data_IF_810265667716
#
_entry.id   IF_810265667716
#
_cell.length_a   1.000
_cell.length_b   1.000
_cell.length_c   1.000
_cell.angle_alpha   90.00
_cell.angle_beta   90.00
_cell.angle_gamma   90.00
#
_symmetry.space_group_name_H-M   'P 1'
#
loop_
_entity.id
_entity.type
_entity.pdbx_description
1 polymer ?
#
# COMPACT_ATOMS: atom_id res chain seq x y z
N UNK A 1 -43.84 40.29 2.89
CA UNK A 1 -44.00 39.41 3.98
C UNK A 1 -43.48 37.91 3.36
N UNK A 2 -42.57 37.50 3.61
CA UNK A 2 -42.01 36.30 2.43
C UNK A 2 -42.13 34.81 3.96
N UNK A 3 -42.37 33.76 3.88
CA UNK A 3 -42.48 32.61 5.00
C UNK A 3 -41.12 32.17 4.74
N UNK A 4 -39.91 32.00 5.43
CA UNK A 4 -39.15 31.02 5.52
C UNK A 4 -39.14 29.51 5.34
N UNK A 5 -38.73 28.71 4.65
CA UNK A 5 -38.65 27.23 4.78
C UNK A 5 -37.16 26.62 5.66
N UNK A 6 -37.34 25.97 6.28
CA UNK A 6 -35.92 26.01 6.95
C UNK A 6 -35.44 24.44 6.20
N UNK A 7 -33.81 24.68 6.36
CA UNK A 7 -33.27 23.64 6.27
C UNK A 7 -33.00 22.61 6.96
N UNK A 8 -33.64 21.59 6.27
CA UNK A 8 -33.50 20.32 6.55
C UNK A 8 -32.07 19.99 6.36
N UNK A 9 -31.26 20.02 7.54
CA UNK A 9 -30.14 19.13 7.01
C UNK A 9 -30.41 17.56 7.18
N UNK A 10 -30.00 16.53 6.34
CA UNK A 10 -30.55 15.46 6.06
C UNK A 10 -29.14 14.63 6.80
N UNK A 11 -29.79 15.02 8.05
CA UNK A 11 -28.49 13.69 8.72
C UNK A 11 -28.92 12.70 8.98
N UNK A 12 -28.43 11.49 7.69
CA UNK A 12 -28.88 10.02 7.58
C UNK A 12 -27.80 9.34 8.40
N UNK A 13 -28.00 9.40 9.68
CA UNK A 13 -27.02 8.36 10.63
C UNK A 13 -28.44 7.04 10.01
N UNK A 14 -28.08 5.93 8.81
CA UNK A 14 -28.56 5.03 9.55
C UNK A 14 -28.53 3.96 10.21
N UNK A 15 -29.47 3.92 10.63
CA UNK A 15 -29.79 2.60 11.89
C UNK A 15 -29.26 1.52 11.17
N UNK A 16 -28.33 0.50 11.50
CA UNK A 16 -27.94 -0.25 10.98
C UNK A 16 -28.63 -1.58 11.76
N UNK A 17 -29.74 -2.28 11.38
CA UNK A 17 -30.42 -3.47 11.73
C UNK A 17 -29.24 -4.77 11.75
N UNK A 18 -28.79 -5.14 12.99
CA UNK A 18 -28.10 -6.48 13.00
C UNK A 18 -28.76 -7.33 12.05
N UNK A 19 -28.09 -8.26 10.84
CA UNK A 19 -28.32 -9.52 9.85
C UNK A 19 -28.51 -9.49 8.93
N UNK A 20 -27.94 -8.70 7.48
CA UNK A 20 -28.56 -9.66 6.57
C UNK A 20 -26.63 -10.12 6.28
N UNK A 21 -26.61 -10.87 5.61
CA UNK A 21 -25.34 -11.09 5.48
C UNK A 21 -24.85 -9.88 4.13
N UNK A 22 -23.65 -9.36 4.40
CA UNK A 22 -23.03 -8.43 3.47
C UNK A 22 -22.03 -8.81 3.14
N UNK A 23 -21.84 -8.61 2.03
CA UNK A 23 -20.99 -8.63 0.76
C UNK A 23 -20.10 -7.39 0.80
N UNK A 24 -18.85 -7.32 1.15
CA UNK A 24 -17.78 -6.34 0.91
C UNK A 24 -17.01 -6.61 -0.02
N UNK A 25 -17.10 -5.53 -0.99
CA UNK A 25 -15.93 -5.64 -2.15
C UNK A 25 -14.40 -4.32 -1.99
N UNK A 26 -13.82 -5.46 -1.24
CA UNK A 26 -12.33 -4.44 -1.42
C UNK A 26 -11.55 -3.55 -2.65
N UNK A 27 -11.34 -2.66 -2.59
CA UNK A 27 -10.47 -2.19 -4.27
C UNK A 27 -9.31 -1.68 -3.75
N UNK A 28 -8.55 -2.15 -4.59
CA UNK A 28 -7.08 -0.86 -4.75
C UNK A 28 -6.50 -0.97 -6.15
N UNK A 29 -5.41 -0.30 -6.57
CA UNK A 29 -5.16 -0.64 -8.00
C UNK A 29 -5.32 -1.59 -8.77
N UNK A 30 -4.35 -2.96 -8.51
CA UNK A 30 -3.54 -3.80 -8.73
C UNK A 30 -4.37 -5.50 -8.16
N UNK A 31 -5.25 -5.51 -7.13
CA UNK A 31 -5.66 -6.37 -6.75
C UNK A 31 -4.59 -7.16 -6.17
N UNK A 32 -3.23 -6.77 -5.60
CA UNK A 32 -2.51 -8.07 -5.46
C UNK A 32 -2.16 -7.54 -4.57
N UNK A 33 -1.67 -6.71 -3.37
CA UNK A 33 -1.76 -6.29 -2.42
C UNK A 33 -2.84 -5.53 -1.47
N UNK A 34 -3.23 -4.41 -1.18
CA UNK A 34 -3.89 -4.28 -0.28
C UNK A 34 -5.27 -4.68 0.14
N UNK A 35 -6.11 -4.54 -1.10
CA UNK A 35 -7.07 -5.31 -1.33
C UNK A 35 -7.54 -6.89 -1.25
N UNK A 36 -6.27 -7.70 -1.73
CA UNK A 36 -6.27 -8.91 -0.74
C UNK A 36 -5.92 -9.50 0.62
N UNK A 37 -5.10 -8.53 1.12
CA UNK A 37 -4.93 -8.73 2.06
C UNK A 37 -6.14 -8.85 3.06
N UNK A 38 -6.94 -7.67 2.65
CA UNK A 38 -8.39 -6.80 3.02
C UNK A 38 -9.36 -8.03 3.06
N UNK A 39 -9.59 -8.65 1.67
CA UNK A 39 -10.37 -9.51 1.73
C UNK A 39 -10.04 -10.70 2.20
N UNK A 40 -8.57 -11.00 2.77
CA UNK A 40 -8.77 -12.37 2.83
C UNK A 40 -8.31 -12.42 4.76
N UNK A 41 -8.14 -11.49 5.51
CA UNK A 41 -8.51 -10.68 6.48
C UNK A 41 -9.61 -10.79 6.97
N UNK A 42 -10.43 -9.91 6.38
CA UNK A 42 -11.57 -9.88 6.32
C UNK A 42 -12.73 -11.28 6.52
N UNK A 43 -11.91 -12.38 5.56
CA UNK A 43 -13.12 -13.40 5.43
C UNK A 43 -12.45 -14.31 6.80
N UNK A 44 -11.00 -14.50 7.05
CA UNK A 44 -10.75 -15.09 8.32
C UNK A 44 -10.96 -14.95 9.80
N UNK A 45 -11.68 -13.46 9.72
CA UNK A 45 -12.18 -12.68 10.95
C UNK A 45 -13.42 -13.32 11.05
N UNK A 46 -14.03 -13.13 10.08
CA UNK A 46 -15.68 -13.27 9.74
C UNK A 46 -16.29 -14.87 10.46
N UNK A 47 -14.94 -15.75 9.98
CA UNK A 47 -15.34 -17.19 10.03
C UNK A 47 -15.07 -18.05 11.24
N UNK A 48 -13.93 -16.96 11.75
CA UNK A 48 -13.62 -17.36 13.51
C UNK A 48 -14.72 -16.90 14.72
N UNK A 49 -15.39 -15.59 13.96
CA UNK A 49 -16.45 -15.44 14.70
C UNK A 49 -18.20 -15.68 14.55
N UNK A 50 -17.96 -16.63 13.76
CA UNK A 50 -19.62 -16.94 13.17
C UNK A 50 -20.39 -15.89 12.30
N UNK A 51 -19.60 -15.11 12.29
CA UNK A 51 -20.30 -13.93 11.42
C UNK A 51 -20.59 -14.48 9.74
N UNK A 52 -21.96 -14.04 9.33
CA UNK A 52 -22.49 -14.58 8.15
C UNK A 52 -22.00 -13.46 6.84
N UNK A 53 -20.94 -13.12 7.60
CA UNK A 53 -20.32 -11.66 6.20
C UNK A 53 -19.11 -12.27 5.65
N UNK A 54 -19.24 -11.88 4.02
CA UNK A 54 -17.92 -12.16 3.11
C UNK A 54 -17.57 -10.85 2.36
N UNK A 55 -16.26 -11.20 2.14
CA UNK A 55 -15.53 -9.91 1.20
C UNK A 55 -14.99 -10.92 -0.03
N UNK A 56 -15.07 -10.06 -0.95
CA UNK A 56 -13.90 -10.56 -2.10
C UNK A 56 -13.34 -9.18 -2.70
N UNK A 57 -12.35 -8.85 -3.19
CA UNK A 57 -11.48 -7.62 -3.89
C UNK A 57 -11.15 -7.77 -5.38
N UNK A 58 -11.08 -6.89 -6.11
CA UNK A 58 -10.44 -6.66 -7.79
C UNK A 58 -9.79 -5.45 -7.44
N UNK A 59 -9.59 -4.89 -8.83
CA UNK A 59 -7.96 -4.42 -8.90
C UNK A 59 -8.73 -2.49 -10.22
N UNK A 60 -8.29 -1.72 -9.30
CA UNK A 60 -9.30 -0.29 -10.53
C UNK A 60 -7.93 0.11 -12.01
N UNK A 61 -7.04 -0.40 -11.76
CA UNK A 61 -6.23 -0.40 -12.93
C UNK A 61 -6.21 -1.90 -13.91
N UNK A 62 -6.80 -1.34 -15.13
CA UNK A 62 -6.61 -2.73 -15.94
C UNK A 62 -5.75 -3.37 -16.49
N UNK A 63 -5.62 -4.43 -16.31
CA UNK A 63 -4.45 -5.42 -16.27
C UNK A 63 -3.20 -5.12 -15.82
N UNK A 64 -3.17 -4.26 -14.59
CA UNK A 64 -1.84 -3.97 -14.05
C UNK A 64 -1.45 -4.79 -13.41
N UNK A 65 -2.03 -6.32 -13.01
CA UNK A 65 -1.55 -7.08 -12.45
C UNK A 65 -0.75 -8.04 -13.39
N UNK A 66 -0.72 -7.86 -14.45
CA UNK A 66 -0.36 -8.77 -15.33
C UNK A 66 1.26 -9.02 -15.43
N UNK A 67 1.93 -7.79 -14.82
CA UNK A 67 3.00 -7.54 -14.33
C UNK A 67 3.70 -8.55 -12.93
N UNK A 68 2.93 -9.16 -12.47
CA UNK A 68 3.14 -9.35 -11.06
C UNK A 68 2.83 -11.08 -11.23
N UNK A 69 4.13 -11.82 -10.27
CA UNK A 69 4.01 -12.77 -10.65
C UNK A 69 3.26 -13.62 -9.26
N UNK A 70 2.49 -14.15 -9.96
CA UNK A 70 1.41 -15.26 -8.94
C UNK A 70 0.01 -14.30 -8.45
N UNK A 71 -0.52 -15.10 -7.16
CA UNK A 71 -1.23 -14.88 -6.26
C UNK A 71 -1.47 -13.25 -5.89
N UNK A 72 -0.48 -13.18 -5.27
CA UNK A 72 -0.51 -12.08 -3.97
C UNK A 72 1.28 -11.44 -4.03
N UNK A 73 1.35 -10.72 -3.49
CA UNK A 73 2.69 -10.10 -3.35
C UNK A 73 3.28 -10.29 -2.22
N UNK A 74 4.32 -10.31 -2.17
CA UNK A 74 5.93 -11.26 -1.36
C UNK A 74 5.04 -10.62 0.29
N UNK A 75 4.93 -8.90 0.35
CA UNK A 75 4.36 -8.51 1.30
C UNK A 75 3.20 -9.09 2.16
N UNK A 76 2.15 -9.65 1.24
CA UNK A 76 0.87 -9.88 1.51
C UNK A 76 0.99 -11.78 2.20
N UNK A 77 1.73 -12.21 1.09
CA UNK A 77 2.20 -13.73 1.41
C UNK A 77 2.82 -13.44 2.64
N UNK A 78 3.24 -13.10 3.11
CA UNK A 78 4.22 -12.75 4.32
C UNK A 78 3.12 -12.56 5.73
N UNK A 79 2.73 -11.32 5.64
CA UNK A 79 1.92 -10.94 6.54
C UNK A 79 0.37 -12.07 6.66
N UNK A 80 0.01 -12.78 5.87
CA UNK A 80 -1.04 -14.01 6.07
C UNK A 80 -0.27 -14.92 6.58
N UNK A 81 1.18 -15.46 6.26
CA UNK A 81 1.91 -16.62 6.59
C UNK A 81 1.86 -16.37 8.35
N UNK A 82 2.93 -15.35 9.05
CA UNK A 82 2.61 -14.54 9.72
C UNK A 82 1.50 -14.39 10.82
N UNK A 83 0.35 -14.60 10.60
CA UNK A 83 -1.02 -14.34 10.70
C UNK A 83 -1.89 -16.27 10.93
N UNK A 84 -0.85 -17.36 10.19
CA UNK A 84 -1.58 -18.09 9.61
C UNK A 84 -3.07 -18.40 8.92
N UNK A 85 -3.19 -17.28 8.43
CA UNK A 85 -4.09 -17.22 7.03
C UNK A 85 -3.95 -18.22 6.01
N UNK A 86 -4.87 -18.62 5.89
CA UNK A 86 -4.80 -19.42 4.30
C UNK A 86 -5.13 -18.78 3.43
N UNK A 87 -4.68 -18.93 1.98
CA UNK A 87 -5.20 -18.74 0.76
C UNK A 87 -5.05 -19.07 -0.30
N UNK A 88 -5.99 -19.20 -1.34
CA UNK A 88 -5.74 -19.84 -3.01
C UNK A 88 -5.00 -19.69 -3.48
N UNK A 89 -3.57 -20.27 -3.69
CA UNK A 89 -2.59 -19.81 -5.14
C UNK A 89 -2.97 -19.77 -6.01
N UNK A 90 -4.15 -19.83 -6.49
CA UNK A 90 -4.68 -19.72 -8.02
C UNK A 90 -5.96 -18.48 -8.33
N UNK A 91 -6.19 -18.35 -7.23
CA UNK A 91 -6.58 -17.10 -7.26
C UNK A 91 -6.25 -16.00 -7.74
N UNK A 92 -5.82 -15.75 -9.15
CA UNK A 92 -4.94 -14.34 -10.14
C UNK A 92 -6.26 -13.43 -9.04
N UNK A 93 -4.92 -12.14 -9.57
CA UNK A 93 -5.53 -10.74 -9.06
C UNK A 93 -6.66 -10.27 -10.87
N UNK A 94 -7.36 -9.75 -10.18
CA UNK A 94 -8.42 -9.26 -10.98
C UNK A 94 -8.78 -7.49 -11.53
N UNK A 95 -9.68 -7.49 -12.38
CA UNK A 95 -10.38 -6.38 -12.26
C UNK A 95 -11.54 -5.97 -11.74
N UNK A 96 -11.82 -4.72 -11.89
CA UNK A 96 -12.94 -4.68 -10.86
C UNK A 96 -14.38 -4.57 -11.86
N UNK A 97 -15.54 -5.46 -12.36
CA UNK A 97 -16.23 -5.04 -13.08
C UNK A 97 -17.41 -4.46 -12.70
N UNK A 98 -18.29 -4.22 -13.45
CA UNK A 98 -19.82 -3.91 -13.18
C UNK A 98 -20.65 -4.23 -11.91
N UNK A 99 -20.69 -5.59 -12.42
CA UNK A 99 -21.05 -6.79 -11.33
C UNK A 99 -20.97 -6.87 -10.01
N UNK A 100 -19.29 -6.63 -9.74
CA UNK A 100 -18.85 -7.15 -8.37
C UNK A 100 -19.41 -5.79 -8.13
N UNK A 101 -19.45 -4.32 -8.53
CA UNK A 101 -19.57 -3.27 -7.81
C UNK A 101 -21.27 -3.67 -7.37
N UNK A 102 -22.00 -3.66 -8.14
CA UNK A 102 -23.34 -4.01 -7.97
C UNK A 102 -23.78 -5.08 -7.62
N UNK A 103 -23.37 -6.07 -7.19
CA UNK A 103 -23.91 -7.06 -6.30
C UNK A 103 -22.65 -7.12 -4.66
N UNK A 104 -22.15 -6.25 -4.73
CA UNK A 104 -21.59 -5.34 -3.24
C UNK A 104 -22.68 -4.76 -2.58
N UNK A 105 -22.85 -5.59 -1.39
CA UNK A 105 -23.49 -4.36 0.05
C UNK A 105 -22.90 -3.10 0.31
N UNK A 106 -21.30 -3.58 0.32
CA UNK A 106 -20.66 -1.84 1.14
C UNK A 106 -18.70 -2.06 -0.17
N UNK A 107 -18.74 -0.78 -0.71
CA UNK A 107 -17.66 -1.23 -2.07
C UNK A 107 -16.33 -0.36 -0.93
N UNK A 108 -15.39 -0.80 -0.47
CA UNK A 108 -14.37 -0.33 -0.33
C UNK A 108 -13.47 0.18 -1.01
N UNK A 109 -12.62 1.48 -1.17
CA UNK A 109 -11.36 1.60 -1.96
C UNK A 109 -10.41 1.61 -0.77
N UNK A 110 -9.23 1.23 -0.96
CA UNK A 110 -8.56 1.36 0.36
C UNK A 110 -7.39 2.71 0.19
N UNK A 111 -7.55 3.70 -0.56
CA UNK A 111 -6.72 5.27 -0.55
C UNK A 111 -7.55 5.77 -1.08
N UNK A 112 -7.95 6.83 -0.93
CA UNK A 112 -8.63 8.00 -1.65
C UNK A 112 -7.98 8.92 -2.46
N UNK A 113 -6.98 9.36 -2.63
CA UNK A 113 -6.22 10.09 -3.46
C UNK A 113 -5.72 9.32 -4.71
N UNK A 114 -5.52 8.19 -4.64
CA UNK A 114 -5.23 7.37 -5.53
C UNK A 114 -6.47 6.44 -6.12
N UNK A 115 -7.12 6.27 -5.94
CA UNK A 115 -8.27 5.27 -6.30
C UNK A 115 -9.90 5.79 -6.33
N UNK A 116 -9.76 7.35 -5.68
CA UNK A 116 -11.32 8.27 -6.44
C UNK A 116 -11.18 8.42 -7.53
N UNK A 117 -10.05 8.99 -8.40
CA UNK A 117 -9.35 9.67 -9.85
C UNK A 117 -10.06 7.89 -10.60
N UNK A 118 -9.28 7.41 -10.67
CA UNK A 118 -9.59 6.15 -11.44
C UNK A 118 -10.84 5.41 -11.18
N UNK A 119 -12.02 5.29 -9.80
CA UNK A 119 -13.35 5.02 -10.16
C UNK A 119 -13.91 6.14 -10.90
N UNK A 120 -13.63 7.32 -10.20
CA UNK A 120 -14.19 8.25 -11.59
C UNK A 120 -13.95 8.39 -13.06
N UNK A 121 -12.94 7.75 -13.36
CA UNK A 121 -12.82 7.87 -14.74
C UNK A 121 -13.10 6.48 -15.08
N UNK A 122 -13.94 5.42 -14.65
CA UNK A 122 -13.76 4.30 -15.28
C UNK A 122 -15.26 3.65 -14.48
N UNK A 123 -15.74 4.20 -13.74
CA UNK A 123 -17.08 3.65 -13.35
C UNK A 123 -17.58 5.06 -12.47
N UNK A 124 -18.07 6.61 -13.00
CA UNK A 124 -18.10 7.53 -12.46
C UNK A 124 -19.32 7.90 -11.68
N UNK A 125 -20.33 7.01 -12.11
CA UNK A 125 -21.67 6.99 -10.73
C UNK A 125 -21.51 6.04 -9.74
N UNK A 126 -20.35 5.58 -9.80
CA UNK A 126 -20.13 4.66 -8.38
C UNK A 126 -18.94 5.47 -7.10
N UNK A 127 -18.68 6.98 -7.82
CA UNK A 127 -17.45 7.75 -7.08
C UNK A 127 -17.97 8.17 -5.42
N UNK A 128 -19.30 8.26 -5.93
CA UNK A 128 -19.42 8.93 -4.39
C UNK A 128 -20.53 7.81 -4.51
N UNK A 129 -20.85 6.59 -4.19
CA UNK A 129 -21.53 5.38 -3.34
C UNK A 129 -19.99 4.37 -3.07
N UNK A 130 -18.63 4.53 -3.35
CA UNK A 130 -17.41 3.90 -2.63
C UNK A 130 -17.27 4.82 -1.42
N UNK A 131 -16.98 3.97 -0.41
CA UNK A 131 -16.20 4.30 1.04
C UNK A 131 -15.02 4.15 0.56
N UNK A 132 -14.31 5.71 0.70
CA UNK A 132 -12.83 5.80 0.80
C UNK A 132 -12.42 5.54 1.92
N UNK A 133 -10.94 4.29 1.99
CA UNK A 133 -9.88 4.70 3.31
C UNK A 133 -8.76 5.43 3.12
N UNK A 134 -7.92 5.77 3.47
CA UNK A 134 -6.31 5.88 3.14
C UNK A 134 -5.37 5.52 3.78
N UNK A 135 -4.99 4.35 3.09
CA UNK A 135 -3.74 3.52 3.67
C UNK A 135 -3.15 3.45 1.95
N UNK A 136 -1.79 4.00 2.32
CA UNK A 136 -0.35 4.10 1.88
C UNK A 136 -0.06 2.71 0.96
N UNK A 137 0.16 3.14 -0.52
CA UNK A 137 0.81 2.02 -1.34
C UNK A 137 2.49 1.30 -0.17
N UNK A 138 2.66 0.31 -0.94
CA UNK A 138 4.11 -0.03 -0.28
C UNK A 138 5.18 0.91 -0.46
N UNK A 139 5.01 1.85 -1.45
CA UNK A 139 6.08 2.89 -2.65
C UNK A 139 5.88 4.18 -1.35
N UNK A 140 4.55 4.13 -0.97
CA UNK A 140 4.61 5.92 -0.21
C UNK A 140 5.20 5.59 1.66
N UNK A 141 4.39 4.16 2.02
CA UNK A 141 4.69 3.66 3.41
C UNK A 141 4.75 2.01 3.51
N UNK A 142 6.11 1.70 4.27
CA UNK A 142 6.39 0.26 4.57
C UNK A 142 4.96 -0.90 4.81
N UNK A 143 5.24 -1.74 4.09
CA UNK A 143 3.93 -2.64 4.82
C UNK A 143 3.60 -3.12 5.79
N UNK A 144 4.78 -3.22 6.63
CA UNK A 144 5.17 -3.59 8.71
C UNK A 144 4.41 -2.59 8.98
N UNK A 145 4.27 -1.42 8.51
CA UNK A 145 3.21 -0.42 9.18
C UNK A 145 2.05 -0.06 8.14
N UNK A 146 1.28 -0.63 7.24
CA UNK A 146 0.43 -0.69 6.45
C UNK A 146 -0.69 -1.59 6.72
N UNK A 147 -0.06 -3.25 6.86
CA UNK A 147 -0.91 -4.10 6.90
C UNK A 147 -1.32 -4.09 8.16
N UNK A 148 -0.69 -4.23 9.24
CA UNK A 148 -1.20 -4.13 10.74
C UNK A 148 -2.41 -2.88 10.81
N UNK A 149 -2.35 -1.79 10.33
CA UNK A 149 -3.28 -0.59 10.31
C UNK A 149 -4.36 -1.41 9.89
N UNK A 150 -3.97 -1.92 8.57
CA UNK A 150 -5.31 -1.76 7.40
C UNK A 150 -6.25 -3.06 8.38
N UNK A 151 -5.85 -4.26 8.47
CA UNK A 151 -5.65 -5.59 9.91
C UNK A 151 -7.09 -4.63 10.88
N UNK A 152 -6.93 -3.76 11.05
CA UNK A 152 -7.65 -2.88 12.65
C UNK A 152 -8.32 -2.22 11.70
N UNK A 153 -8.50 -1.58 10.78
CA UNK A 153 -9.72 -1.29 10.18
C UNK A 153 -10.69 -2.52 9.63
N UNK A 154 -10.00 -3.47 9.11
CA UNK A 154 -11.29 -4.05 8.74
C UNK A 154 -11.70 -5.26 9.88
N UNK A 155 -11.14 -5.17 10.98
CA UNK A 155 -11.62 -5.37 12.11
C UNK A 155 -12.77 -4.77 12.72
N UNK A 156 -12.41 -3.62 12.73
CA UNK A 156 -13.62 -2.47 13.13
C UNK A 156 -14.69 -2.55 12.02
N UNK A 157 -14.46 -2.52 10.98
CA UNK A 157 -15.58 -2.62 9.81
C UNK A 157 -15.82 -4.12 10.27
N UNK A 158 -15.55 -5.35 10.67
CA UNK A 158 -16.19 -6.45 10.61
C UNK A 158 -17.39 -6.06 12.54
N UNK A 159 -16.73 -5.30 13.41
CA UNK A 159 -17.51 -5.38 14.26
C UNK A 159 -18.76 -4.86 14.16
N UNK A 160 -18.41 -3.25 13.25
CA UNK A 160 -20.04 -2.60 13.01
C UNK A 160 -20.57 -3.01 12.27
N UNK A 161 -20.30 -4.11 11.57
CA UNK A 161 -21.07 -5.02 10.67
C UNK A 161 -22.16 -5.63 11.79
N UNK A 162 -21.25 -6.89 12.75
CA UNK A 162 -21.65 -7.28 13.53
C UNK A 162 -22.97 -6.63 14.52
N UNK A 163 -23.46 -5.54 14.39
CA UNK A 163 -23.84 -4.63 15.13
C UNK A 163 -23.05 -3.30 16.15
N UNK A 164 -21.69 -3.10 16.51
CA UNK A 164 -20.74 -2.52 17.13
C UNK A 164 -21.25 -1.60 17.52
N UNK A 165 -21.07 -0.57 18.50
CA UNK A 165 -20.98 1.13 18.17
C UNK A 165 -20.25 1.74 17.15
N UNK A 166 -20.81 2.79 16.58
CA UNK A 166 -20.30 3.72 15.55
C UNK A 166 -19.17 4.25 16.33
N UNK A 167 -18.36 3.87 17.08
CA UNK A 167 -17.31 4.73 17.53
C UNK A 167 -15.94 4.75 16.20
N UNK A 168 -15.77 5.49 15.75
CA UNK A 168 -14.54 5.86 14.97
C UNK A 168 -14.96 6.70 13.68
N UNK A 169 -15.37 7.67 13.09
CA UNK A 169 -14.73 8.04 11.41
C UNK A 169 -13.94 7.20 10.79
N UNK A 170 -14.42 6.44 9.87
CA UNK A 170 -13.83 5.49 8.65
C UNK A 170 -12.87 7.12 7.96
N UNK A 171 -12.49 7.95 7.49
CA UNK A 171 -12.05 9.22 7.57
C UNK A 171 -10.18 9.38 7.97
N UNK A 172 -10.26 8.86 9.12
CA UNK A 172 -9.23 9.23 9.68
C UNK A 172 -8.57 7.99 10.44
N UNK A 173 -7.60 7.47 9.10
CA UNK A 173 -6.43 6.47 9.43
C UNK A 173 -4.81 7.15 9.64
N UNK A 174 -4.67 8.80 9.51
CA UNK A 174 -3.78 9.10 9.24
C UNK A 174 -2.59 8.63 10.67
N UNK A 175 -1.48 7.70 10.18
CA UNK A 175 -0.74 7.00 11.67
C UNK A 175 -0.14 8.36 12.34
N UNK A 176 -0.32 8.78 13.40
CA UNK A 176 -0.04 9.31 14.52
C UNK A 176 1.08 8.95 14.68
N UNK A 177 1.96 10.10 15.30
CA UNK A 177 3.23 9.54 15.84
C UNK A 177 3.01 8.71 16.94
N UNK A 178 4.25 8.23 17.33
CA UNK A 178 4.18 7.02 18.75
C UNK A 178 4.27 8.22 20.10
N UNK A 179 3.70 8.10 20.91
CA UNK A 179 3.34 8.84 22.13
C UNK A 179 3.65 7.14 23.21
N UNK A 180 5.23 6.86 24.18
CA UNK A 180 5.14 5.82 24.88
C UNK A 180 4.12 5.93 26.09
N UNK A 181 3.48 5.03 26.19
CA UNK A 181 2.76 4.61 27.52
C UNK A 181 3.59 3.56 28.34
N UNK A 182 4.25 4.03 29.60
CA UNK A 182 3.47 3.29 30.29
C UNK A 182 3.08 2.14 31.15
N UNK A 183 3.25 1.05 30.78
CA UNK A 183 2.69 -0.35 31.04
C UNK A 183 2.83 -0.38 33.04
N UNK A 184 1.77 -0.06 33.93
CA UNK A 184 1.74 -0.36 34.51
C UNK A 184 0.47 -1.63 34.87
N UNK A 185 0.95 -2.72 35.24
CA UNK A 185 -0.17 -3.80 35.10
C UNK A 185 -1.39 -3.59 36.42
N UNK A 186 -2.33 -4.00 36.25
CA UNK A 186 -3.78 -3.78 37.05
C UNK A 186 -3.60 -5.50 37.35
N UNK A 187 -3.83 -5.89 38.19
CA UNK A 187 -4.04 -7.25 39.63
C UNK A 187 -5.21 -8.04 38.86
N UNK A 188 -4.41 -9.48 39.05
CA UNK A 188 -5.38 -10.58 38.73
C UNK A 188 -6.56 -10.57 39.35
N UNK A 189 -8.18 -10.31 38.99
CA UNK A 189 -9.33 -11.07 39.37
C UNK A 189 -9.40 -11.93 39.23
N UNK A 190 -9.91 -12.73 40.51
CA UNK A 190 -10.15 -14.33 40.37
C UNK A 190 -10.97 -14.85 40.02
N UNK A 191 -10.67 -15.80 38.68
CA UNK A 191 -12.03 -16.78 38.12
C UNK A 191 -11.95 -18.02 38.64
N UNK A 192 -12.56 -18.30 39.58
CA UNK A 192 -12.60 -19.24 40.14
C UNK A 192 -13.48 -20.86 39.06
N UNK A 193 -12.55 -22.02 38.96
CA UNK A 193 -13.89 -23.31 38.44
C UNK A 193 -13.24 -23.28 36.73
N UNK A 194 -12.05 -24.07 37.12
CA UNK A 194 -11.98 -24.37 35.91
C UNK A 194 -10.71 -26.23 36.61
N UNK A 195 -11.85 -27.60 36.28
CA UNK A 195 -11.14 -28.59 37.08
C UNK A 195 -9.76 -28.75 36.71
N UNK A 196 -8.85 -28.84 37.24
CA UNK A 196 -7.31 -29.06 36.79
C UNK A 196 -7.01 -30.84 36.96
N UNK A 197 -7.26 -31.56 36.37
CA UNK A 197 -6.93 -33.26 36.36
C UNK A 197 -5.45 -33.13 35.99
N UNK A 198 -4.37 -33.45 36.83
CA UNK A 198 -3.65 -32.55 36.74
C UNK A 198 -2.83 -34.09 35.57
N UNK A 199 -1.75 -33.42 34.73
CA UNK A 199 -1.17 -34.94 33.73
C UNK A 199 -0.27 -35.44 34.79
N UNK A 200 -0.58 -36.81 34.12
CA UNK A 200 0.03 -37.88 34.82
C UNK A 200 1.64 -38.21 35.25
N UNK A 201 2.07 -38.53 36.02
CA UNK A 201 4.13 -38.35 36.03
C UNK A 201 4.81 -38.75 35.25
N UNK A 202 5.43 -37.87 34.25
CA UNK A 202 6.43 -37.99 33.31
C UNK A 202 7.18 -38.52 33.62
N UNK A 203 7.75 -40.05 33.29
CA UNK A 203 8.79 -40.92 34.00
C UNK A 203 10.26 -39.75 33.41
N UNK A 204 11.55 -39.91 34.37
CA UNK A 204 12.65 -39.01 34.04
C UNK A 204 13.22 -39.73 32.88
N UNK A 205 12.85 -41.11 32.52
CA UNK A 205 13.63 -41.03 31.01
C UNK A 205 12.63 -40.57 29.95
N UNK A 206 11.18 -40.26 29.95
CA UNK A 206 10.53 -39.17 29.10
C UNK A 206 10.49 -37.91 29.22
N UNK A 207 10.79 -37.18 30.65
CA UNK A 207 11.22 -35.85 30.45
C UNK A 207 12.43 -35.56 30.45
N UNK A 208 13.36 -36.63 29.87
CA UNK A 208 14.91 -36.30 29.59
C UNK A 208 14.98 -36.09 27.89
N UNK A 209 14.33 -37.45 27.37
CA UNK A 209 14.13 -37.34 26.25
C UNK A 209 13.21 -36.42 25.63
N UNK A 210 12.43 -35.65 26.18
CA UNK A 210 11.33 -34.06 25.95
C UNK A 210 12.80 -33.12 25.50
N UNK A 211 13.57 -32.94 26.62
CA UNK A 211 14.59 -32.05 27.28
C UNK A 211 15.45 -31.73 25.65
N UNK A 212 16.18 -33.10 25.27
CA UNK A 212 17.17 -33.55 24.49
C UNK A 212 16.40 -32.87 23.17
N UNK A 213 15.04 -33.28 22.82
CA UNK A 213 14.71 -33.03 21.49
C UNK A 213 14.58 -31.47 21.24
N UNK A 214 14.16 -30.88 22.25
CA UNK A 214 14.03 -29.31 21.87
C UNK A 214 15.17 -28.93 22.09
N UNK A 215 16.02 -29.03 23.08
CA UNK A 215 17.67 -28.60 22.64
C UNK A 215 18.31 -28.80 21.38
N UNK A 216 18.07 -29.91 20.56
CA UNK A 216 18.35 -30.19 19.29
C UNK A 216 17.88 -29.05 18.52
N UNK A 217 16.58 -29.24 18.16
CA UNK A 217 15.17 -28.11 17.84
C UNK A 217 15.79 -26.93 17.85
N UNK A 218 15.75 -26.43 18.85
CA UNK A 218 16.55 -25.23 18.92
C UNK A 218 18.09 -24.82 18.59
N UNK A 219 18.92 -26.03 18.72
CA UNK A 219 20.11 -25.77 17.84
C UNK A 219 19.84 -25.22 16.78
N UNK A 220 19.00 -26.51 16.04
CA UNK A 220 18.80 -26.09 14.18
C UNK A 220 18.15 -24.84 14.28
N UNK A 221 17.62 -24.59 14.87
CA UNK A 221 16.38 -23.33 14.46
C UNK A 221 18.06 -22.34 14.60
N UNK A 222 18.69 -22.32 15.65
CA UNK A 222 19.51 -21.00 15.89
C UNK A 222 20.55 -21.18 14.70
N UNK A 223 21.35 -22.18 14.36
CA UNK A 223 22.05 -22.41 13.80
C UNK A 223 21.70 -22.14 12.28
N UNK A 224 20.45 -22.27 11.95
CA UNK A 224 19.58 -21.60 10.83
C UNK A 224 19.73 -19.76 10.65
N UNK A 225 18.83 -19.47 11.96
CA UNK A 225 18.80 -18.12 11.82
C UNK A 225 20.27 -17.45 11.93
N UNK A 226 21.45 -18.06 12.39
CA UNK A 226 22.89 -17.44 12.28
C UNK A 226 23.53 -17.45 10.93
N UNK A 227 23.02 -18.30 9.94
CA UNK A 227 23.02 -18.45 7.97
C UNK A 227 22.32 -17.68 7.37
N UNK A 228 21.16 -17.49 7.92
CA UNK A 228 20.10 -16.66 7.19
C UNK A 228 20.97 -15.65 6.92
N UNK A 229 21.26 -15.37 5.35
CA UNK A 229 21.77 -14.44 4.58
C UNK A 229 21.06 -13.29 4.81
N UNK A 230 21.37 -11.91 5.55
CA UNK A 230 20.98 -10.88 5.39
C UNK A 230 21.08 -10.05 4.62
N UNK A 231 19.18 -10.28 3.75
CA UNK A 231 19.09 -10.02 2.81
C UNK A 231 19.17 -8.09 3.19
N UNK A 232 19.90 -7.72 2.40
CA UNK A 232 20.65 -6.11 2.74
C UNK A 232 18.97 -4.98 2.24
N UNK A 233 18.53 -4.94 3.25
CA UNK A 233 16.99 -4.02 2.84
C UNK A 233 17.84 -2.49 2.26
N UNK A 234 17.16 -2.50 1.56
CA UNK A 234 17.17 -1.16 0.36
C UNK A 234 16.77 -0.33 0.95
N UNK A 235 17.30 0.89 1.77
CA UNK A 235 16.29 2.08 2.78
C UNK A 235 15.66 2.95 1.05
N UNK A 236 14.42 2.79 1.39
CA UNK A 236 14.23 4.01 0.18
C UNK A 236 13.90 5.17 1.21
N UNK A 237 14.55 6.20 0.09
CA UNK A 237 14.04 7.57 0.62
C UNK A 237 14.50 8.28 -0.80
N UNK A 238 13.68 9.37 -0.40
CA UNK A 238 13.43 10.92 -1.35
C UNK A 238 14.94 11.40 -1.46
N UNK A 239 15.11 12.05 -2.89
CA UNK A 239 16.60 13.07 -2.69
C UNK A 239 16.92 14.15 -1.64
N UNK A 240 15.90 14.69 -1.12
CA UNK A 240 15.89 15.22 -0.57
C UNK A 240 16.37 15.01 0.84
N UNK A 241 15.39 13.48 1.52
CA UNK A 241 15.87 13.02 2.42
C UNK A 241 17.62 12.87 2.21
N UNK A 242 18.26 12.22 1.21
CA UNK A 242 19.63 11.75 1.06
C UNK A 242 20.45 12.71 1.40
N UNK A 243 20.28 14.14 0.26
CA UNK A 243 21.23 15.09 0.70
C UNK A 243 21.05 16.05 1.36
N UNK A 244 19.93 15.49 2.39
CA UNK A 244 20.45 16.19 3.90
C UNK A 244 21.57 15.80 4.85
N UNK A 245 21.38 13.87 4.54
CA UNK A 245 22.53 13.94 5.54
C UNK A 245 23.06 12.84 4.69
N UNK A 246 24.11 12.65 3.83
CA UNK A 246 24.51 11.61 2.84
C UNK A 246 25.92 11.17 3.98
N UNK A 247 26.25 11.82 4.41
CA UNK A 247 27.52 10.98 5.23
C UNK A 247 26.75 9.67 6.15
N UNK A 248 24.88 9.32 6.65
CA UNK A 248 24.48 8.61 7.30
C UNK A 248 23.66 7.20 6.23
N UNK A 249 24.18 7.92 4.86
CA UNK A 249 23.62 6.69 3.78
C UNK A 249 24.98 6.65 2.95
N UNK A 250 25.92 6.58 3.59
CA UNK A 250 27.26 5.97 2.88
C UNK A 250 27.54 4.11 3.16
N UNK A 251 27.73 3.58 2.16
CA UNK A 251 28.32 1.93 2.39
C UNK A 251 26.67 1.16 2.46
N UNK A 252 25.65 2.06 2.50
CA UNK A 252 23.78 1.65 2.40
C UNK A 252 23.62 1.36 1.52
N UNK A 253 22.70 0.70 0.77
CA UNK A 253 21.73 0.00 -0.56
C UNK A 253 20.63 1.18 -0.23
N UNK A 254 20.39 2.16 -1.12
CA UNK A 254 19.66 2.80 -1.33
C UNK A 254 18.54 2.55 -2.44
N UNK A 255 17.51 2.88 -1.80
CA UNK A 255 16.20 2.95 -2.73
C UNK A 255 15.81 4.53 -3.54
N UNK A 256 16.68 5.66 -3.94
CA UNK A 256 16.03 7.00 -4.16
C UNK A 256 14.97 6.94 -5.02
N UNK A 257 14.44 7.45 -4.47
CA UNK A 257 13.12 8.66 -5.14
C UNK A 257 12.80 10.12 -5.80
N UNK A 258 12.76 10.39 -6.94
CA UNK A 258 12.51 11.40 -7.37
C UNK A 258 12.15 11.79 -9.07
N UNK A 259 12.64 12.84 -9.93
CA UNK A 259 12.61 13.20 -11.21
C UNK A 259 13.53 13.00 -11.67
N UNK A 260 13.75 12.70 -12.75
CA UNK A 260 14.89 13.19 -13.83
C UNK A 260 14.75 14.52 -14.47
N UNK A 261 15.72 14.97 -14.04
CA UNK A 261 15.83 16.65 -14.71
C UNK A 261 15.70 16.91 -16.01
N UNK A 262 15.26 17.80 -16.23
CA UNK A 262 15.29 17.77 -17.98
C UNK A 262 16.28 17.94 -19.01
N UNK A 263 16.97 17.16 -19.99
CA UNK A 263 18.10 17.27 -20.28
C UNK A 263 19.48 16.92 -19.63
N UNK A 264 19.35 15.96 -18.55
CA UNK A 264 20.69 15.84 -17.94
C UNK A 264 20.98 14.00 -17.72
N UNK A 265 20.12 13.66 -19.43
CA UNK A 265 20.76 12.30 -19.07
C UNK A 265 21.46 12.14 -20.24
N UNK A 266 23.02 11.90 -20.24
CA UNK A 266 24.21 11.75 -20.68
C UNK A 266 23.92 10.43 -20.34
N UNK A 267 24.33 9.78 -22.29
CA UNK A 267 24.84 8.26 -22.52
C UNK A 267 26.43 8.41 -23.13
N UNK A 268 26.88 7.51 -22.80
CA UNK A 268 28.47 7.64 -23.56
C UNK A 268 27.97 6.89 -24.60
N UNK A 269 28.77 7.22 -25.71
CA UNK A 269 28.36 6.39 -26.96
C UNK A 269 29.37 4.79 -26.90
N UNK A 270 28.55 4.30 -27.41
CA UNK A 270 29.10 2.51 -27.42
C UNK A 270 28.87 1.51 -26.54
N UNK A 271 28.70 2.17 -25.23
CA UNK A 271 28.38 2.22 -23.62
C UNK A 271 27.16 1.81 -23.57
N UNK A 272 26.68 0.91 -21.96
CA UNK A 272 25.75 0.76 -21.16
C UNK A 272 25.71 1.87 -19.98
N UNK A 273 26.56 2.84 -20.08
CA UNK A 273 27.16 3.82 -18.73
C UNK A 273 26.09 5.11 -19.22
N UNK A 274 25.19 5.33 -18.12
CA UNK A 274 24.50 6.59 -18.17
C UNK A 274 24.72 7.39 -17.05
N UNK A 275 24.92 8.77 -17.04
CA UNK A 275 24.76 9.75 -16.50
C UNK A 275 23.66 10.69 -16.69
N UNK A 276 22.70 11.03 -15.28
CA UNK A 276 22.03 11.88 -15.57
C UNK A 276 21.45 12.52 -13.79
N UNK A 277 20.83 13.55 -13.41
CA UNK A 277 20.68 14.15 -12.41
C UNK A 277 18.85 13.60 -12.22
N UNK A 278 18.66 13.15 -10.69
CA UNK A 278 17.30 13.26 -10.29
C UNK A 278 17.09 14.44 -9.29
N UNK A 279 15.94 15.06 -9.10
CA UNK A 279 15.57 15.43 -8.21
C UNK A 279 14.59 15.66 -7.54
N UNK A 280 14.54 16.32 -6.02
CA UNK A 280 12.91 16.44 -5.53
C UNK A 280 12.17 17.11 -5.82
N UNK A 281 10.90 17.10 -5.54
CA UNK A 281 9.78 17.95 -6.34
C UNK A 281 9.03 18.39 -4.48
N UNK A 282 7.81 19.91 -5.51
CA UNK A 282 7.08 20.29 -4.18
C UNK A 282 6.41 18.24 -3.73
N UNK A 283 5.66 18.54 -2.78
CA UNK A 283 6.04 19.57 -1.69
C UNK A 283 7.21 19.61 -0.69
N UNK A 284 8.59 18.33 -1.22
CA UNK A 284 9.89 18.64 -0.58
C UNK A 284 10.83 19.91 -1.13
N UNK A 285 11.73 20.23 -0.45
CA UNK A 285 12.75 21.19 -0.99
C UNK A 285 13.72 20.93 -2.13
N UNK A 286 13.61 21.51 -2.80
CA UNK A 286 14.20 20.83 -4.31
C UNK A 286 16.01 20.94 -3.59
N UNK A 287 16.05 19.44 -4.47
CA UNK A 287 17.25 19.02 -3.76
C UNK A 287 17.70 18.17 -5.23
N UNK A 288 18.84 18.30 -5.43
CA UNK A 288 19.66 17.28 -7.16
C UNK A 288 20.59 16.17 -6.46
N UNK A 289 20.53 15.13 -7.17
CA UNK A 289 21.60 14.30 -6.80
C UNK A 289 22.02 13.35 -8.13
N UNK A 290 22.91 13.48 -8.43
CA UNK A 290 24.35 13.10 -9.57
C UNK A 290 23.64 11.44 -9.04
N UNK A 291 23.68 10.76 -10.62
CA UNK A 291 23.15 9.13 -10.64
C UNK A 291 24.67 8.69 -11.98
N UNK A 292 25.02 8.06 -11.54
CA UNK A 292 25.81 6.98 -12.48
C UNK A 292 25.36 5.28 -12.26
N UNK A 293 24.59 5.30 -13.93
CA UNK A 293 24.33 4.00 -13.67
C UNK A 293 24.84 3.29 -15.10
N UNK A 294 25.25 1.67 -14.77
CA UNK A 294 25.49 0.64 -16.07
C UNK A 294 24.56 -0.27 -16.36
N UNK A 295 23.94 -0.30 -17.16
CA UNK A 295 23.16 -1.39 -17.43
C UNK A 295 21.57 -0.68 -18.63
N UNK A 296 20.85 -1.99 -18.69
CA UNK A 296 19.64 -1.53 -19.69
C UNK A 296 18.75 -0.46 -18.56
N UNK A 297 18.34 0.47 -19.24
CA UNK A 297 17.05 1.66 -18.73
C UNK A 297 15.41 0.57 -19.16
N UNK A 298 14.66 1.08 -18.64
CA UNK A 298 13.40 0.83 -19.37
C UNK A 298 13.30 1.76 -20.60
N UNK A 299 12.21 1.53 -21.13
CA UNK A 299 11.30 2.52 -22.51
C UNK A 299 11.08 3.80 -22.01
N UNK A 300 10.47 3.56 -20.48
CA UNK A 300 9.94 4.66 -19.84
C UNK A 300 10.78 5.67 -19.06
N UNK A 301 12.21 5.56 -19.22
CA UNK A 301 13.24 6.00 -18.56
C UNK A 301 13.26 7.52 -19.64
N UNK A 302 12.60 8.70 -19.46
CA UNK A 302 12.80 9.76 -20.22
C UNK A 302 13.00 11.26 -19.24
N UNK A 303 13.51 12.46 -19.89
CA UNK A 303 13.83 13.10 -19.46
C UNK A 303 11.87 13.70 -18.77
N UNK A 304 12.07 14.06 -17.74
CA UNK A 304 11.00 14.25 -16.40
C UNK A 304 9.81 12.93 -16.17
N UNK A 305 10.76 12.24 -16.59
CA UNK A 305 9.79 10.68 -15.73
C UNK A 305 10.21 10.48 -13.92
N UNK A 306 9.44 10.06 -13.87
CA UNK A 306 9.49 9.77 -11.90
C UNK A 306 10.06 8.55 -12.22
N UNK A 307 11.12 8.26 -11.17
CA UNK A 307 12.14 7.20 -11.66
C UNK A 307 12.55 7.44 -10.06
N UNK A 308 12.88 5.88 -9.66
CA UNK A 308 13.50 4.95 -8.39
C UNK A 308 14.68 4.39 -8.83
N UNK A 309 15.76 5.09 -8.55
CA UNK A 309 17.61 4.23 -8.54
C UNK A 309 17.55 3.53 -7.50
N UNK A 310 17.95 2.41 -7.17
CA UNK A 310 18.31 1.20 -6.55
C UNK A 310 19.77 1.46 -6.61
N UNK A 311 21.01 1.85 -5.47
CA UNK A 311 21.78 2.21 -5.76
C UNK A 311 22.73 2.03 -4.27
N UNK A 312 23.84 2.12 -4.33
CA UNK A 312 24.61 2.71 -2.66
C UNK A 312 25.11 4.49 -3.24
N UNK A 313 25.37 4.94 -1.95
CA UNK A 313 25.86 6.40 -2.27
C UNK A 313 27.46 6.27 -2.37
N UNK A 314 28.55 7.07 -3.47
CA UNK A 314 29.85 7.49 -3.99
C UNK A 314 29.88 8.53 -3.14
N UNK A 315 30.49 9.06 -2.10
CA UNK A 315 30.53 10.09 -1.28
C UNK A 315 29.28 10.93 -1.14
N UNK A 316 29.49 12.28 -1.64
CA UNK A 316 28.11 12.85 -0.97
C UNK A 316 26.85 13.33 -1.77
N UNK A 317 27.65 13.12 -2.83
CA UNK A 317 26.74 13.83 -4.23
C UNK A 317 26.10 12.82 -5.59
N UNK A 318 27.41 11.94 -5.06
CA UNK A 318 26.55 10.88 -6.73
C UNK A 318 26.51 9.44 -6.16
N UNK A 319 24.92 9.05 -6.88
CA UNK A 319 24.68 7.67 -6.53
C UNK A 319 25.39 6.87 -7.89
N UNK A 320 25.97 5.56 -7.43
CA UNK A 320 26.01 4.33 -8.21
C UNK A 320 24.83 3.68 -8.08
N UNK A 321 23.82 3.73 -9.36
CA UNK A 321 22.70 2.80 -9.47
C UNK A 321 22.97 1.02 -9.93
N UNK A 322 22.15 0.56 -9.53
CA UNK A 322 22.46 -0.89 -9.77
C UNK A 322 21.05 -1.02 -10.42
N UNK A 323 20.26 -0.59 -10.55
CA UNK A 323 18.68 -0.66 -10.90
C UNK A 323 17.85 0.27 -11.00
N UNK A 324 16.89 0.66 -12.13
CA UNK A 324 16.22 1.66 -12.44
C UNK A 324 15.17 1.39 -12.51
N UNK A 325 13.93 2.04 -11.81
CA UNK A 325 12.60 1.76 -12.09
C UNK A 325 11.73 2.82 -12.38
N UNK A 326 10.99 3.37 -13.64
CA UNK A 326 10.92 4.50 -14.09
C UNK A 326 9.34 4.70 -14.75
N UNK A 327 8.50 5.53 -14.02
CA UNK A 327 7.20 5.28 -14.87
C UNK A 327 6.92 6.61 -15.50
N UNK A 328 6.21 6.87 -16.91
CA UNK A 328 5.93 7.27 -17.88
C UNK A 328 5.86 8.76 -17.01
N UNK A 329 6.40 9.64 -17.57
CA UNK A 329 6.03 10.88 -16.96
C UNK A 329 3.83 11.26 -18.06
N UNK A 330 3.11 11.36 -16.99
CA UNK A 330 2.07 11.65 -17.20
C UNK A 330 1.93 12.86 -17.53
N UNK A 331 2.16 13.21 -18.54
CA UNK A 331 1.67 15.18 -18.66
C UNK A 331 0.68 14.80 -20.30
N UNK A 332 -0.87 15.54 -19.62
CA UNK A 332 -1.54 16.17 -20.52
C UNK A 332 -0.61 17.96 -19.99
N UNK A 333 -0.58 18.07 -21.61
CA UNK A 333 0.33 19.42 -21.57
C UNK A 333 -0.74 20.17 -22.42
N UNK A 334 -2.47 21.05 -21.23
CA UNK A 334 -2.69 22.04 -21.97
C UNK A 334 -1.67 22.88 -22.66
N UNK A 335 -1.75 22.96 -23.82
CA UNK A 335 -0.97 23.94 -24.94
C UNK A 335 -1.87 25.33 -24.76
N UNK A 336 -1.13 26.47 -24.18
CA UNK A 336 -1.64 27.69 -24.12
C UNK A 336 -1.31 28.19 -25.11
N UNK A 337 -2.85 28.74 -25.53
CA UNK A 337 -3.10 28.95 -27.05
C UNK A 337 -1.93 30.52 -27.35
N UNK A 338 -1.12 30.13 -28.26
CA UNK A 338 -0.08 30.85 -29.14
C UNK A 338 -0.63 31.04 -30.44
N UNK A 339 -1.58 32.67 -30.40
CA UNK A 339 -1.21 33.06 -31.20
C UNK A 339 -1.37 33.01 -32.94
N UNK A 340 -2.73 32.84 -33.58
CA UNK A 340 -2.57 33.03 -35.43
C UNK A 340 -3.96 34.09 -35.11
N UNK A 341 -3.18 35.00 -35.54
CA UNK A 341 -4.40 36.19 -36.56
C UNK A 341 -4.56 35.52 -37.55
N UNK A 342 -6.11 35.71 -37.10
CA UNK A 342 -7.14 35.29 -38.56
C UNK A 342 -7.11 36.82 -39.03
N UNK A 343 -7.04 36.71 -40.02
CA UNK A 343 -7.36 38.03 -41.17
C UNK A 343 -8.67 37.74 -41.34
N UNK A 344 -9.06 39.46 -41.21
CA UNK A 344 -10.32 39.78 -41.77
C UNK A 344 -10.71 39.55 -43.17
N UNK A 345 -11.45 39.41 -43.77
CA UNK A 345 -12.03 39.40 -45.14
C UNK A 345 -12.71 40.87 -45.54
N UNK A 346 -11.66 41.51 -46.70
CA UNK A 346 -12.32 42.50 -47.20
C UNK A 346 -13.61 42.26 -48.44
N UNK A 347 -14.43 43.55 -48.45
CA UNK A 347 -15.96 43.68 -48.76
C UNK A 347 -16.00 43.27 -50.17
N UNK A 348 -17.12 42.71 -50.71
CA UNK A 348 -17.09 42.68 -51.73
C UNK A 348 -17.79 43.86 -52.59
N UNK A 349 -17.14 43.93 -53.82
CA UNK A 349 -17.09 45.11 -54.89
C UNK A 349 -17.76 44.40 -56.18
N UNK A 350 -18.79 44.65 -56.71
CA UNK A 350 -18.80 44.80 -58.41
C UNK A 350 -19.71 43.21 -58.88
N UNK A 351 -20.81 43.39 -59.45
CA UNK A 351 -21.41 43.42 -60.87
C UNK A 351 -22.88 43.25 -60.65
#
# INVERSE_FOLDING_TARGET
MSPARDGGTNDRTATIMPSAAAHVLFLCTGNYYRSRFAELVFNHHARQLGLPHQASSAGLAERCWERNPGALSPHTREALSVRGIAYDPNRLPCDVTQEALASATLVIAVKEDEHRPMVAARFPQWTDRILYWAFDDVYDQPATTVLPALEAAVRQLLARLAGGPPDGVLRQARAAPRRSVWLGFPRAATIAGMSNTAPAPVSKSAAVKIVATVVVIVGLVSGLLLTSTKEETAYYKHVDEVMTSPAAWQGKKLQVHGYVVPASIEKKPGTLDYRFIVESRSPRAPQKLAVYYRGIVPDTFKSDSEVVVTGMLEGSEQLKGESIQAKCPSRYEAKEGSNLIGNAPTPNTGS
#
